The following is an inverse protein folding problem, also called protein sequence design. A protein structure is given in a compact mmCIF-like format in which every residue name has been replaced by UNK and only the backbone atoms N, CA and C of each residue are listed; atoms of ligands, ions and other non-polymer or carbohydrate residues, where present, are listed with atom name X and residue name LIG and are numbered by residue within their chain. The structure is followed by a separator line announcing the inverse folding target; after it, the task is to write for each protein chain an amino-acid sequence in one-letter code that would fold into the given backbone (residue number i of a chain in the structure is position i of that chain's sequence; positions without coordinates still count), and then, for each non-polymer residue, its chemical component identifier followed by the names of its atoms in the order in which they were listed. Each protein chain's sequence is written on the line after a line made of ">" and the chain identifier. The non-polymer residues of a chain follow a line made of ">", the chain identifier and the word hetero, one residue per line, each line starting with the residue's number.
data_IF_504397846968
#
_entry.id   IF_504397846968
#
_cell.length_a   1.000
_cell.length_b   1.000
_cell.length_c   1.000
_cell.angle_alpha   90.00
_cell.angle_beta   90.00
_cell.angle_gamma   90.00
#
_symmetry.space_group_name_H-M   'P 1'
#
loop_
_entity.id
_entity.type
_entity.pdbx_description
1 polymer ?
#
# COMPACT_ATOMS: atom_id res chain seq x y z
N UNK A 1 -27.24 -8.52 8.83
CA UNK A 1 -26.86 -7.67 7.55
C UNK A 1 -26.19 -5.88 7.69
N UNK A 2 -25.96 -5.43 9.28
CA UNK A 2 -25.05 -4.32 9.15
C UNK A 2 -23.75 -4.29 9.09
N UNK A 3 -22.61 -5.17 9.44
CA UNK A 3 -21.35 -5.53 8.90
C UNK A 3 -20.55 -5.31 7.60
N UNK A 4 -21.28 -5.95 6.56
CA UNK A 4 -21.06 -5.09 4.75
C UNK A 4 -21.24 -3.93 4.94
N UNK A 5 -22.26 -2.96 4.98
CA UNK A 5 -22.46 -1.43 4.24
C UNK A 5 -21.43 -1.12 5.42
N UNK A 6 -21.18 -1.06 6.71
CA UNK A 6 -19.50 -0.20 7.62
C UNK A 6 -18.78 -0.21 6.77
N UNK A 7 -18.39 -1.58 6.75
CA UNK A 7 -17.07 -1.85 5.94
C UNK A 7 -16.99 -1.34 4.47
N UNK A 8 -18.06 -1.00 3.63
CA UNK A 8 -17.52 -0.44 2.77
C UNK A 8 -18.03 1.42 2.92
N UNK A 9 -18.53 1.94 3.72
CA UNK A 9 -18.54 3.36 3.91
C UNK A 9 -16.68 3.51 4.55
N UNK A 10 -16.07 2.61 5.12
CA UNK A 10 -15.05 2.94 6.03
C UNK A 10 -13.92 2.74 4.81
N UNK A 11 -14.21 1.98 3.86
CA UNK A 11 -13.64 1.79 2.62
C UNK A 11 -13.15 3.37 2.04
N UNK A 12 -14.42 3.87 1.87
CA UNK A 12 -14.75 4.97 1.16
C UNK A 12 -14.05 6.32 1.39
N UNK A 13 -13.75 5.96 3.07
CA UNK A 13 -13.53 7.54 3.68
C UNK A 13 -11.80 7.65 3.27
N UNK A 14 -11.53 6.40 3.93
CA UNK A 14 -9.97 5.98 3.59
C UNK A 14 -9.67 6.72 2.01
N UNK A 15 -10.21 5.99 1.48
CA UNK A 15 -9.82 6.94 -0.10
C UNK A 15 -10.33 8.32 -0.26
N UNK A 16 -10.78 8.89 0.39
CA UNK A 16 -11.00 10.12 0.21
C UNK A 16 -10.12 11.18 0.89
N UNK A 17 -9.50 10.32 2.22
CA UNK A 17 -8.53 10.99 3.22
C UNK A 17 -7.53 10.63 1.96
N UNK A 18 -6.64 9.82 1.32
CA UNK A 18 -5.70 9.37 0.76
C UNK A 18 -5.99 10.64 -0.68
N UNK A 19 -6.85 10.78 -1.34
CA UNK A 19 -7.03 11.18 -2.04
C UNK A 19 -6.93 13.19 -1.98
N UNK A 20 -6.92 13.45 -0.68
CA UNK A 20 -7.46 14.80 -0.04
C UNK A 20 -5.48 14.98 0.24
N UNK A 21 -5.37 14.21 0.67
CA UNK A 21 -3.48 14.19 0.90
C UNK A 21 -2.38 14.28 -0.19
N UNK A 22 -2.81 13.37 -0.77
CA UNK A 22 -1.96 13.46 -2.12
C UNK A 22 -2.47 15.21 -3.09
N UNK A 23 -3.64 15.52 -3.08
CA UNK A 23 -3.69 16.89 -3.55
C UNK A 23 -2.80 18.08 -2.73
N UNK A 24 -2.88 17.77 -1.11
CA UNK A 24 -1.88 18.85 -0.70
C UNK A 24 0.07 18.52 -0.50
N UNK A 25 0.02 17.40 -0.82
CA UNK A 25 1.27 17.23 -1.10
C UNK A 25 1.91 17.17 -2.88
N UNK A 26 0.59 17.36 -3.62
CA UNK A 26 1.12 17.83 -4.95
C UNK A 26 1.77 16.41 -5.79
N UNK A 27 1.35 15.31 -5.42
CA UNK A 27 1.66 13.56 -5.82
C UNK A 27 0.25 13.33 -6.93
N UNK A 28 0.49 13.03 -7.53
CA UNK A 28 -0.43 12.37 -8.99
C UNK A 28 -0.27 11.17 -8.81
N UNK A 29 -1.13 9.99 -8.82
CA UNK A 29 -1.38 9.23 -8.56
C UNK A 29 -0.69 8.80 -9.91
N UNK A 30 0.18 7.59 -9.74
CA UNK A 30 0.94 6.90 -10.68
C UNK A 30 -0.04 6.04 -11.53
N UNK A 31 -0.50 6.29 -13.39
CA UNK A 31 -1.43 5.66 -13.92
C UNK A 31 -1.25 3.73 -13.88
N UNK A 32 -0.40 3.11 -13.43
CA UNK A 32 -0.98 1.72 -13.36
C UNK A 32 -1.13 0.88 -12.21
N UNK A 33 -1.43 2.31 -11.14
CA UNK A 33 -1.90 1.95 -9.84
C UNK A 33 -3.62 2.67 -9.93
N UNK A 34 -3.50 2.77 -10.75
CA UNK A 34 -4.82 3.88 -11.36
C UNK A 34 -6.16 3.35 -11.65
N UNK A 35 -6.24 2.02 -12.29
CA UNK A 35 -7.11 1.17 -12.95
C UNK A 35 -7.71 0.51 -12.13
N UNK A 36 -7.00 -0.81 -11.14
CA UNK A 36 -7.41 -1.51 -9.48
C UNK A 36 -8.29 -0.46 -8.89
N UNK A 37 -7.49 0.98 -8.64
CA UNK A 37 -8.31 1.36 -7.73
C UNK A 37 -9.35 2.21 -8.19
N UNK A 38 -9.62 2.48 -9.61
CA UNK A 38 -10.59 3.57 -10.50
C UNK A 38 -12.12 1.68 -10.26
N UNK A 39 -11.72 0.99 -10.71
CA UNK A 39 -12.28 -0.39 -10.05
C UNK A 39 -13.12 -0.57 -9.08
N UNK A 40 -11.90 0.01 -7.69
CA UNK A 40 -12.60 -0.63 -6.45
C UNK A 40 -13.48 0.79 -5.99
N UNK A 41 -12.92 1.82 -6.86
CA UNK A 41 -13.71 2.93 -6.09
C UNK A 41 -15.17 3.04 -6.92
N UNK A 42 -15.22 2.72 -8.33
CA UNK A 42 -16.30 2.64 -8.77
C UNK A 42 -17.26 1.44 -8.42
N UNK A 43 -16.94 0.39 -8.05
CA UNK A 43 -17.55 -0.58 -7.11
C UNK A 43 -18.27 -0.36 -5.60
N UNK A 44 -17.43 0.43 -5.28
CA UNK A 44 -17.87 0.98 -3.81
C UNK A 44 -19.30 2.01 -4.09
N UNK A 45 -18.70 2.90 -5.23
CA UNK A 45 -19.72 4.35 -5.77
C UNK A 45 -21.18 3.04 -6.27
N UNK A 46 -20.90 2.08 -6.85
CA UNK A 46 -22.17 1.35 -7.27
C UNK A 46 -22.98 0.97 -6.25
N UNK A 47 -22.42 0.28 -5.03
CA UNK A 47 -23.11 -0.49 -3.73
C UNK A 47 -23.49 0.26 -3.04
N UNK A 48 -22.92 1.18 -2.82
CA UNK A 48 -23.51 2.62 -1.66
C UNK A 48 -24.39 3.60 -2.29
N UNK A 49 -24.41 3.45 -3.50
CA UNK A 49 -24.91 4.68 -4.07
C UNK A 49 -24.21 5.88 -4.22
N UNK A 50 -24.79 6.71 -5.08
CA UNK A 50 -23.86 7.83 -5.36
C UNK A 50 -24.08 9.10 -3.95
N UNK A 51 -24.50 9.55 -3.18
CA UNK A 51 -25.24 10.10 -2.30
C UNK A 51 -24.71 9.46 -1.32
N UNK A 52 -24.86 8.39 -0.56
CA UNK A 52 -23.94 7.57 0.64
C UNK A 52 -22.22 7.75 0.07
N UNK A 53 -22.02 7.61 -1.02
CA UNK A 53 -20.73 7.20 -1.31
C UNK A 53 -19.96 9.10 -1.13
N UNK A 54 -20.57 10.04 -1.75
CA UNK A 54 -20.32 11.15 -1.88
C UNK A 54 -19.77 11.92 -0.44
N UNK A 55 -20.93 11.65 0.56
CA UNK A 55 -20.94 11.89 2.05
C UNK A 55 -19.98 11.17 2.88
N UNK A 56 -19.10 9.93 2.50
CA UNK A 56 -18.02 9.26 3.10
C UNK A 56 -16.83 10.14 2.47
N UNK A 57 -17.46 10.15 1.35
CA UNK A 57 -16.16 10.61 0.67
C UNK A 57 -15.40 12.06 1.07
N UNK A 58 -16.77 13.03 1.33
CA UNK A 58 -15.91 14.32 1.77
C UNK A 58 -15.41 14.11 3.48
N UNK A 59 -16.40 13.17 3.74
CA UNK A 59 -15.96 12.90 5.74
C UNK A 59 -14.46 12.44 5.73
N UNK A 60 -13.82 11.69 4.69
CA UNK A 60 -12.59 11.20 4.43
C UNK A 60 -11.77 12.75 3.94
N UNK A 61 -11.78 13.22 3.08
CA UNK A 61 -11.32 14.02 2.38
C UNK A 61 -10.76 15.43 3.77
N UNK A 62 -11.70 15.54 4.64
CA UNK A 62 -11.55 16.30 5.91
C UNK A 62 -10.89 15.82 7.22
N UNK A 63 -10.03 14.49 7.08
CA UNK A 63 -9.24 13.95 7.77
C UNK A 63 -8.19 14.58 7.82
N UNK A 64 -7.09 15.01 8.66
CA UNK A 64 -6.03 15.29 9.10
C UNK A 64 -5.32 13.99 9.02
N UNK A 65 -3.48 14.36 8.28
CA UNK A 65 -3.02 13.32 8.24
C UNK A 65 -2.95 12.38 9.64
N UNK A 66 -2.60 13.01 10.46
CA UNK A 66 -3.03 11.80 11.60
C UNK A 66 -4.09 11.15 11.86
N UNK A 67 -5.37 11.93 11.50
CA UNK A 67 -6.55 10.81 11.78
C UNK A 67 -6.82 10.22 10.80
N UNK A 68 -6.45 10.71 9.34
CA UNK A 68 -6.09 9.46 7.81
C UNK A 68 -5.54 8.07 8.56
N UNK A 69 -4.52 8.52 9.33
CA UNK A 69 -3.07 7.20 10.02
C UNK A 69 -4.13 6.71 10.80
N UNK A 70 -4.69 6.92 11.55
CA UNK A 70 -5.45 6.39 12.84
C UNK A 70 -6.53 5.79 12.34
N UNK A 71 -7.29 6.05 10.99
CA UNK A 71 -8.40 5.87 10.77
C UNK A 71 -8.22 4.44 9.59
N UNK A 72 -6.91 4.19 8.37
CA UNK A 72 -6.32 3.60 8.22
C UNK A 72 -5.96 2.21 9.04
N UNK A 73 -4.79 2.47 10.02
CA UNK A 73 -5.06 1.89 10.63
C UNK A 73 -6.25 0.57 11.24
N UNK A 74 -7.34 1.02 11.90
CA UNK A 74 -8.67 0.57 11.84
C UNK A 74 -9.17 -0.64 11.44
N UNK A 75 -9.42 0.43 10.04
CA UNK A 75 -10.04 -0.32 9.19
C UNK A 75 -9.23 -1.52 7.93
N UNK A 76 -8.46 -1.38 8.32
CA UNK A 76 -7.45 -2.86 8.54
C UNK A 76 -7.56 -4.03 9.55
N UNK A 77 -8.86 -4.17 9.59
CA UNK A 77 -9.19 -5.27 10.35
C UNK A 77 -8.25 -6.70 10.57
N UNK A 78 -8.13 -7.21 11.68
CA UNK A 78 -6.92 -8.06 12.01
C UNK A 78 -6.74 -9.39 11.20
N UNK A 79 -6.21 -9.07 9.77
CA UNK A 79 -5.10 -9.88 9.35
C UNK A 79 -3.72 -9.93 10.24
N UNK A 80 -3.73 -10.16 11.47
CA UNK A 80 -2.42 -10.99 12.35
C UNK A 80 -1.21 -11.00 11.15
N UNK A 81 -0.48 -10.31 10.39
CA UNK A 81 0.54 -10.09 9.60
C UNK A 81 1.21 -10.45 10.79
N UNK A 82 2.35 -11.35 10.60
CA UNK A 82 3.51 -11.16 11.52
C UNK A 82 3.99 -10.04 11.30
N UNK A 83 5.06 -9.49 12.87
CA UNK A 83 5.69 -8.54 12.66
C UNK A 83 7.02 -8.58 12.02
N UNK A 84 7.79 -9.66 12.00
CA UNK A 84 8.81 -9.99 11.68
C UNK A 84 8.84 -10.84 10.45
N UNK A 85 9.86 -11.24 9.28
CA UNK A 85 10.07 -12.35 8.50
C UNK A 85 9.45 -12.15 7.10
N UNK A 86 9.40 -13.11 5.99
CA UNK A 86 8.98 -12.66 4.66
C UNK A 86 7.38 -12.50 4.76
N UNK A 87 6.71 -13.27 5.62
CA UNK A 87 4.93 -13.13 5.72
C UNK A 87 4.92 -11.41 6.64
N UNK A 88 5.66 -10.55 6.81
CA UNK A 88 5.48 -9.38 7.43
C UNK A 88 5.67 -8.16 6.23
N UNK A 89 5.73 -8.74 4.89
CA UNK A 89 6.55 -7.87 3.93
C UNK A 89 4.69 -7.93 3.10
N UNK A 90 4.40 -6.62 2.57
CA UNK A 90 3.03 -6.49 1.73
C UNK A 90 3.42 -6.64 0.42
N UNK A 91 2.35 -6.79 -0.06
CA UNK A 91 2.81 -7.27 -1.69
C UNK A 91 3.89 -5.99 -2.24
N UNK A 92 3.65 -4.65 -2.20
CA UNK A 92 4.64 -3.42 -2.67
C UNK A 92 5.25 -3.92 -2.22
N UNK A 93 6.28 -4.38 -0.81
CA UNK A 93 7.48 -4.52 -0.17
C UNK A 93 8.42 -5.82 -0.84
N UNK A 94 7.28 -6.88 -1.32
CA UNK A 94 8.05 -7.89 -2.33
C UNK A 94 8.40 -7.35 -3.35
N UNK A 95 7.63 -6.73 -4.32
CA UNK A 95 7.90 -6.26 -5.39
C UNK A 95 9.06 -5.22 -5.29
N UNK A 96 9.35 -4.95 -4.52
CA UNK A 96 10.45 -3.79 -4.53
C UNK A 96 11.55 -4.86 -4.14
N UNK A 97 11.88 -5.67 -3.03
CA UNK A 97 12.52 -6.92 -3.07
C UNK A 97 12.25 -7.80 -4.41
N UNK A 98 11.96 -8.11 -4.67
CA UNK A 98 11.95 -8.90 -6.37
C UNK A 98 12.80 -8.32 -7.09
N UNK A 99 12.40 -7.21 -7.42
CA UNK A 99 13.16 -6.20 -8.56
C UNK A 99 14.72 -5.86 -7.53
N UNK A 100 15.08 -5.76 -6.43
CA UNK A 100 16.62 -5.27 -5.83
C UNK A 100 17.34 -6.78 -6.06
N UNK A 101 16.23 -7.99 -5.92
CA UNK A 101 17.33 -9.14 -6.28
C UNK A 101 17.52 -9.17 -7.77
N UNK A 102 16.70 -8.64 -8.85
CA UNK A 102 17.51 -8.63 -10.36
C UNK A 102 18.63 -7.37 -10.21
N UNK A 103 18.65 -6.88 -9.07
CA UNK A 103 20.03 -6.10 -9.09
C UNK A 103 19.78 -4.41 -9.39
N UNK A 104 18.40 -3.44 -9.57
CA UNK A 104 17.99 -2.86 -10.14
C UNK A 104 18.28 -1.89 -8.85
N UNK A 105 18.84 -0.56 -9.43
CA UNK A 105 18.43 0.67 -8.39
C UNK A 105 17.51 1.14 -8.31
N UNK A 106 17.44 2.45 -7.18
CA UNK A 106 16.39 2.65 -6.42
C UNK A 106 15.64 3.21 -7.63
N UNK A 107 16.20 3.99 -8.88
CA UNK A 107 16.16 4.86 -9.71
C UNK A 107 14.73 3.84 -11.01
N UNK A 108 15.82 2.86 -10.88
CA UNK A 108 14.95 1.94 -12.28
C UNK A 108 13.49 1.55 -11.45
N UNK A 109 13.95 0.73 -10.11
CA UNK A 109 12.97 0.28 -9.21
C UNK A 109 11.48 1.52 -9.47
N UNK A 110 12.01 2.56 -8.95
CA UNK A 110 10.78 3.80 -8.86
C UNK A 110 10.31 3.98 -10.58
N UNK A 111 11.01 3.60 -11.48
CA UNK A 111 10.19 3.77 -12.51
C UNK A 111 9.54 2.67 -13.45
N UNK A 112 10.28 1.31 -12.53
CA UNK A 112 9.15 0.31 -12.84
C UNK A 112 8.18 0.03 -12.54
N UNK A 113 8.07 0.62 -11.08
CA UNK A 113 6.97 0.68 -9.96
C UNK A 113 5.61 1.46 -10.31
N UNK A 114 6.57 2.55 -11.12
CA UNK A 114 6.14 4.14 -11.32
C UNK A 114 5.59 4.89 -9.83
N UNK A 115 6.60 4.85 -8.97
CA UNK A 115 6.48 5.75 -7.62
C UNK A 115 7.87 6.46 -7.92
N UNK A 116 8.32 7.39 -6.66
CA UNK A 116 9.24 8.14 -6.60
C UNK A 116 10.33 7.23 -6.34
N UNK A 117 11.51 7.49 -6.30
CA UNK A 117 12.84 6.89 -5.88
C UNK A 117 12.99 7.11 -3.84
N UNK A 118 12.32 7.97 -3.28
CA UNK A 118 12.34 8.29 -2.16
C UNK A 118 10.93 7.47 -1.23
N UNK A 119 10.12 6.98 -2.27
CA UNK A 119 9.10 5.86 -1.86
C UNK A 119 9.73 4.15 -1.62
N UNK A 120 10.85 4.34 -2.90
CA UNK A 120 11.15 3.03 -2.73
C UNK A 120 12.21 2.93 -1.79
N UNK A 121 12.80 4.25 -1.76
CA UNK A 121 13.81 3.92 -0.10
C UNK A 121 12.90 4.07 1.06
N UNK A 122 11.65 4.39 1.37
CA UNK A 122 10.87 4.05 2.01
C UNK A 122 10.66 2.99 2.39
N UNK A 123 10.46 1.93 1.44
CA UNK A 123 9.41 0.66 1.35
C UNK A 123 10.73 -0.22 1.67
N UNK A 124 12.10 -0.13 1.73
CA UNK A 124 13.56 -0.75 1.84
C UNK A 124 13.91 -0.87 3.47
N UNK A 125 13.58 0.48 3.64
CA UNK A 125 13.60 0.57 5.40
C UNK A 125 13.02 -0.40 6.09
N UNK A 126 11.17 -0.08 5.48
CA UNK A 126 10.44 -1.35 6.12
C UNK A 126 10.73 -2.71 5.96
N UNK A 127 11.50 -2.91 4.46
CA UNK A 127 11.69 -4.16 4.49
C UNK A 127 12.89 -4.35 5.43
N UNK A 128 13.98 -3.83 5.54
CA UNK A 128 15.29 -4.11 6.66
C UNK A 128 14.91 -4.13 7.64
N UNK A 129 13.97 -3.31 8.76
CA UNK A 129 12.81 -3.61 9.78
C UNK A 129 12.83 -4.58 9.95
N UNK A 130 11.74 -5.41 8.80
CA UNK A 130 10.74 -6.71 8.69
C UNK A 130 11.76 -7.89 8.83
N UNK A 131 12.79 -7.59 7.86
CA UNK A 131 13.92 -8.78 7.78
C UNK A 131 14.83 -9.15 8.89
N UNK A 132 15.20 -7.91 9.51
CA UNK A 132 15.98 -7.67 10.37
C UNK A 132 17.95 -7.67 9.75
N UNK A 133 17.89 -7.03 8.65
CA UNK A 133 18.40 -6.81 7.35
C UNK A 133 18.87 -5.14 7.45
N UNK A 134 20.50 -4.94 7.40
CA UNK A 134 20.92 -3.85 7.59
C UNK A 134 21.35 -2.54 6.13
N UNK A 135 21.57 -3.82 4.97
CA UNK A 135 22.51 -3.66 4.00
C UNK A 135 21.37 -3.89 2.43
N UNK A 136 21.64 -3.35 1.72
CA UNK A 136 20.73 -3.66 0.42
C UNK A 136 21.43 -5.37 -0.17
N UNK A 137 23.01 -5.53 0.30
CA UNK A 137 23.53 -6.70 -0.17
C UNK A 137 22.87 -7.72 0.58
N UNK A 138 22.43 -7.40 1.91
CA UNK A 138 22.17 -9.03 2.53
C UNK A 138 20.68 -9.14 2.41
N UNK A 139 19.99 -7.88 1.63
CA UNK A 139 18.55 -8.02 0.63
C UNK A 139 18.78 -9.15 -0.33
N UNK A 140 19.74 -8.51 -0.79
CA UNK A 140 20.03 -9.26 -2.11
C UNK A 140 20.20 -10.52 -2.07
N UNK A 141 20.99 -11.03 -1.12
CA UNK A 141 21.82 -12.38 -0.60
C UNK A 141 19.88 -12.79 -0.10
N UNK A 142 19.72 -12.33 1.05
CA UNK A 142 18.54 -13.46 1.51
C UNK A 142 17.76 -13.47 0.50
N UNK A 143 17.01 -12.43 -0.46
CA UNK A 143 15.83 -13.12 -1.38
C UNK A 143 16.21 -13.75 -1.86
N UNK A 144 17.39 -14.18 -2.47
CA UNK A 144 18.17 -15.27 -3.14
C UNK A 144 18.20 -16.73 -2.74
N UNK A 145 18.12 -16.80 -1.62
CA UNK A 145 18.01 -17.77 -0.31
C UNK A 145 16.72 -18.28 -0.14
N UNK A 146 15.57 -17.15 -0.23
CA UNK A 146 14.44 -17.55 0.56
C UNK A 146 14.01 -17.89 -1.07
N UNK A 147 14.09 -17.83 -2.22
CA UNK A 147 13.68 -18.01 -3.58
C UNK A 147 14.22 -19.70 -3.49
N UNK A 148 14.92 -19.94 -3.26
CA UNK A 148 15.84 -21.48 -3.29
C UNK A 148 14.87 -22.32 -2.15
N UNK A 149 14.61 -21.67 -1.00
CA UNK A 149 13.79 -22.30 -0.36
C UNK A 149 12.73 -22.70 -0.10
N UNK A 150 11.73 -21.67 -0.95
CA UNK A 150 10.43 -21.14 -1.54
C UNK A 150 10.27 -21.90 -2.79
N UNK A 151 10.04 -23.21 -3.42
CA UNK A 151 9.82 -23.81 -4.74
C UNK A 151 8.58 -23.77 -4.66
N UNK A 152 7.78 -22.90 -5.93
CA UNK A 152 6.83 -22.77 -6.51
C UNK A 152 5.27 -23.29 -5.88
N UNK A 153 4.66 -22.33 -4.88
CA UNK A 153 3.42 -22.39 -5.20
C UNK A 153 2.69 -22.02 -5.83
#
# INVERSE_FOLDING_TARGET
>A
MAGRKGSHREAVRIFGAAAAIRDRIGTVRFKTWDAAYQDSVTALREVMGEADFEAAWAEGAVLSTEEAIAYAQRGRGARKRPASGWDALTPAERDVVRLVSEGLGNSDIATRLFVSPRTVQSHLTHVYTKLGLTSRVQLAQEAARHAQASPNS
#
